data_IF_967240927953
#
_entry.id   IF_967240927953
#
_cell.length_a   1.000
_cell.length_b   1.000
_cell.length_c   1.000
_cell.angle_alpha   90.00
_cell.angle_beta   90.00
_cell.angle_gamma   90.00
#
_symmetry.space_group_name_H-M   'P 1'
#
loop_
_entity.id
_entity.type
_entity.pdbx_description
1 polymer ?
#
# COMPACT_ATOMS: atom_id res chain seq x y z
N UNK A 1 19.37 12.81 -11.63
CA UNK A 1 18.55 13.22 -10.17
C UNK A 1 17.54 12.26 -9.80
N UNK A 2 17.41 11.19 -8.61
CA UNK A 2 16.59 10.85 -8.14
C UNK A 2 15.05 11.56 -8.19
N UNK A 3 13.86 10.68 -7.55
CA UNK A 3 12.78 11.22 -7.32
C UNK A 3 12.29 12.05 -6.29
N UNK A 4 13.05 12.07 -5.44
CA UNK A 4 13.11 11.93 -3.83
C UNK A 4 13.98 13.19 -4.00
N UNK A 5 15.14 14.04 -4.48
CA UNK A 5 16.04 14.66 -4.59
C UNK A 5 15.83 16.00 -4.23
N UNK A 6 14.23 16.29 -4.53
CA UNK A 6 13.62 17.87 -4.07
C UNK A 6 13.46 17.53 -2.78
N UNK A 7 13.20 16.93 -1.89
CA UNK A 7 13.30 16.83 -0.44
C UNK A 7 14.41 17.32 0.34
N UNK A 8 15.40 17.38 -0.37
CA UNK A 8 17.14 18.38 0.20
C UNK A 8 17.24 19.62 0.19
N UNK A 9 15.87 19.97 -0.38
CA UNK A 9 16.06 21.91 -0.70
C UNK A 9 15.50 22.45 0.85
N UNK A 10 14.44 21.46 1.57
CA UNK A 10 13.96 21.73 2.52
C UNK A 10 15.04 20.88 3.54
N UNK A 11 15.25 21.68 4.86
CA UNK A 11 16.04 21.44 6.04
C UNK A 11 15.20 20.37 6.44
N UNK A 12 14.17 21.16 6.88
CA UNK A 12 13.14 20.85 8.13
C UNK A 12 12.32 19.02 7.29
N UNK A 13 12.30 18.82 6.26
CA UNK A 13 12.30 17.27 5.90
C UNK A 13 13.17 16.67 5.77
N UNK A 14 14.47 16.88 7.09
CA UNK A 14 15.70 16.09 6.98
C UNK A 14 15.23 15.07 7.81
N UNK A 15 14.36 14.37 8.56
CA UNK A 15 13.76 13.57 9.17
C UNK A 15 13.20 12.41 8.08
N UNK A 16 12.62 12.52 7.12
CA UNK A 16 12.52 11.31 5.81
C UNK A 16 12.68 11.72 4.53
N UNK A 17 13.62 12.83 4.60
CA UNK A 17 13.92 13.28 2.90
C UNK A 17 15.38 12.07 2.74
N UNK A 18 16.32 11.49 3.37
CA UNK A 18 17.26 10.45 3.54
C UNK A 18 16.89 9.78 3.51
N UNK A 19 15.72 8.76 4.34
CA UNK A 19 14.98 7.54 3.92
C UNK A 19 14.45 7.55 3.11
N UNK A 20 13.98 8.17 2.34
CA UNK A 20 13.15 8.36 1.14
C UNK A 20 14.08 8.29 -0.04
N UNK A 21 15.18 8.81 0.02
CA UNK A 21 16.50 8.70 -0.98
C UNK A 21 16.77 6.80 -1.00
N UNK A 22 17.18 6.92 0.08
CA UNK A 22 17.89 5.64 0.64
C UNK A 22 16.80 4.12 0.17
N UNK A 23 15.05 4.31 0.27
CA UNK A 23 14.32 3.74 -0.31
C UNK A 23 14.51 3.55 -1.72
N UNK A 24 14.52 4.42 -2.68
CA UNK A 24 14.88 4.73 -3.86
C UNK A 24 16.07 3.74 -4.46
N UNK A 25 17.18 4.14 -3.67
CA UNK A 25 18.62 3.22 -4.12
C UNK A 25 18.63 2.18 -3.78
N UNK A 26 17.47 1.24 -2.86
CA UNK A 26 17.10 -0.43 -2.36
C UNK A 26 16.76 -0.71 -3.67
N UNK A 27 15.74 -0.19 -4.35
CA UNK A 27 15.40 -1.01 -5.91
C UNK A 27 16.51 -1.23 -6.61
N UNK A 28 18.02 -0.77 -6.82
CA UNK A 28 18.77 -1.56 -7.42
C UNK A 28 19.23 -3.15 -6.99
N UNK A 29 19.08 -3.66 -5.38
CA UNK A 29 19.24 -4.42 -5.29
C UNK A 29 18.16 -5.51 -4.62
N UNK A 30 17.40 -4.92 -3.94
CA UNK A 30 16.21 -5.40 -3.54
C UNK A 30 15.03 -5.11 -3.30
N UNK A 31 13.78 -6.06 -4.17
CA UNK A 31 12.22 -5.46 -3.82
C UNK A 31 12.23 -5.51 -2.50
N UNK A 32 12.07 -6.52 -1.61
CA UNK A 32 11.71 -6.55 -0.14
C UNK A 32 12.41 -5.45 0.35
N UNK A 33 13.36 -4.99 0.33
CA UNK A 33 14.57 -4.29 1.22
C UNK A 33 13.67 -2.64 0.57
N UNK A 34 13.23 -2.52 -0.70
CA UNK A 34 12.76 -1.56 -0.98
C UNK A 34 10.98 -1.30 -0.14
N UNK A 35 10.49 -2.32 -0.11
CA UNK A 35 9.52 -1.60 0.64
C UNK A 35 9.36 -1.83 1.71
N UNK A 36 10.13 -2.54 2.26
CA UNK A 36 10.45 -2.15 3.64
C UNK A 36 10.82 -0.73 4.43
N UNK A 37 11.77 -0.39 3.75
CA UNK A 37 12.72 1.01 3.64
C UNK A 37 11.64 2.58 3.40
N UNK A 38 10.34 2.23 2.06
CA UNK A 38 9.75 2.99 1.59
C UNK A 38 8.55 3.06 2.98
N UNK A 39 8.14 1.89 3.59
CA UNK A 39 7.47 2.03 4.94
C UNK A 39 7.57 3.08 5.93
N UNK A 40 9.15 2.38 6.12
CA UNK A 40 9.88 3.28 7.52
C UNK A 40 9.99 4.56 6.96
N UNK A 41 10.31 4.90 5.83
CA UNK A 41 10.39 6.54 5.40
C UNK A 41 8.88 7.10 5.54
N UNK A 42 8.04 6.81 5.03
CA UNK A 42 6.37 6.80 4.95
C UNK A 42 6.37 6.73 6.58
N UNK A 43 6.74 6.20 7.76
CA UNK A 43 6.39 6.45 9.33
C UNK A 43 6.78 7.52 9.58
N UNK A 44 8.17 8.06 9.38
CA UNK A 44 8.75 9.28 9.56
C UNK A 44 8.05 10.43 8.70
N UNK A 45 7.81 10.37 7.28
CA UNK A 45 7.13 11.45 7.03
C UNK A 45 5.49 11.54 7.46
N UNK A 46 4.64 10.71 8.50
CA UNK A 46 3.73 10.57 8.76
C UNK A 46 4.24 11.41 10.44
N UNK A 47 4.90 10.90 11.16
CA UNK A 47 5.64 11.42 12.31
C UNK A 47 5.54 12.82 12.19
N UNK A 48 6.14 12.91 11.01
CA UNK A 48 6.59 14.79 11.02
C UNK A 48 5.03 15.71 10.72
N UNK A 49 4.43 14.96 9.96
CA UNK A 49 2.68 16.06 9.82
C UNK A 49 2.58 15.86 11.53
N UNK A 50 2.05 15.04 12.06
CA UNK A 50 1.69 14.95 13.08
C UNK A 50 2.34 15.36 14.27
N UNK A 51 3.59 15.93 14.28
CA UNK A 51 4.66 17.17 14.90
C UNK A 51 4.76 18.26 14.71
N UNK A 52 4.21 19.33 13.56
CA UNK A 52 4.28 19.96 12.81
C UNK A 52 2.66 20.51 13.13
N UNK A 53 1.47 19.77 12.27
CA UNK A 53 0.33 20.43 12.60
C UNK A 53 -0.64 20.06 13.22
N UNK A 54 -0.81 21.84 14.04
CA UNK A 54 -1.48 21.47 15.31
C UNK A 54 -3.29 21.15 15.25
N UNK A 55 -3.14 20.33 13.84
CA UNK A 55 -4.96 19.80 14.01
C UNK A 55 -4.72 18.67 14.11
N UNK A 56 -3.66 17.78 14.02
CA UNK A 56 -3.36 16.83 14.19
C UNK A 56 -3.78 16.12 15.76
N UNK A 57 -4.30 15.67 16.22
CA UNK A 57 -4.10 15.19 17.64
C UNK A 57 -3.43 13.71 17.37
N UNK A 58 -2.62 13.09 18.14
CA UNK A 58 -2.18 11.59 18.77
C UNK A 58 -2.93 10.92 19.08
N UNK A 59 -3.51 9.80 18.75
CA UNK A 59 -3.86 8.50 19.53
C UNK A 59 -3.26 8.18 20.55
N UNK A 60 -3.81 7.73 21.71
CA UNK A 60 -3.26 7.06 22.32
C UNK A 60 -1.95 5.98 22.09
N UNK A 61 -2.37 5.42 21.46
CA UNK A 61 -0.58 4.13 20.71
C UNK A 61 -0.67 4.83 19.48
N UNK A 62 0.42 5.66 19.46
CA UNK A 62 1.00 5.71 17.95
C UNK A 62 1.72 5.35 17.40
N UNK A 63 1.32 4.07 16.76
CA UNK A 63 1.66 3.09 15.83
C UNK A 63 1.45 3.86 14.22
N UNK A 64 1.85 3.46 13.18
CA UNK A 64 1.91 3.87 12.07
C UNK A 64 0.48 3.65 11.22
N UNK A 65 0.00 2.28 11.77
CA UNK A 65 -1.31 2.26 11.49
C UNK A 65 -2.29 3.17 12.38
N UNK A 66 -2.54 3.41 13.53
CA UNK A 66 -3.32 3.95 14.03
C UNK A 66 -3.23 5.40 14.06
N UNK A 67 -2.11 6.22 13.68
CA UNK A 67 -1.87 7.37 13.19
C UNK A 67 -2.46 7.52 11.56
N UNK A 68 -2.21 6.91 10.69
CA UNK A 68 -3.03 6.89 9.18
C UNK A 68 -4.27 6.57 9.37
N UNK A 69 -4.96 5.55 10.30
CA UNK A 69 -6.03 5.54 10.28
C UNK A 69 -6.99 6.46 11.06
N UNK A 70 -6.44 7.24 11.97
CA UNK A 70 -6.64 8.24 12.75
C UNK A 70 -8.01 9.64 11.58
N UNK A 71 -9.22 9.62 12.27
CA UNK A 71 -9.83 10.53 11.38
C UNK A 71 -9.61 12.39 11.16
N UNK A 72 -8.64 12.51 11.90
CA UNK A 72 -7.88 13.62 11.73
C UNK A 72 -7.07 13.95 10.47
N UNK A 73 -6.33 12.58 9.98
CA UNK A 73 -5.56 12.25 9.45
C UNK A 73 -6.30 12.25 7.90
N UNK A 74 -7.59 11.48 7.84
CA UNK A 74 -8.11 11.22 6.68
C UNK A 74 -9.18 12.20 6.46
N UNK A 75 -9.18 13.14 7.13
CA UNK A 75 -10.02 14.37 6.93
C UNK A 75 -8.39 15.46 5.72
N UNK A 76 -7.14 15.34 6.36
CA UNK A 76 -6.03 16.40 5.49
C UNK A 76 -5.90 15.54 4.06
N UNK A 77 -6.38 13.88 3.93
CA UNK A 77 -5.42 13.23 3.23
C UNK A 77 -6.49 13.10 2.05
N UNK A 78 -7.07 12.93 0.89
CA UNK A 78 -7.66 12.39 -0.27
C UNK A 78 -7.68 11.26 0.41
N UNK A 79 -8.61 10.51 -0.23
CA UNK A 79 -8.81 9.21 -0.34
C UNK A 79 -8.69 7.77 -1.01
N UNK A 80 -7.71 9.04 -2.26
CA UNK A 80 -7.12 8.08 -3.43
C UNK A 80 -5.66 7.72 -2.53
N UNK A 81 -5.61 9.12 -2.48
CA UNK A 81 -3.72 9.30 -1.67
C UNK A 81 -3.74 8.02 -0.56
N UNK A 82 -5.07 7.91 1.05
CA UNK A 82 -4.92 7.11 1.92
C UNK A 82 -4.72 5.80 1.62
N UNK A 83 -6.17 5.24 -0.12
CA UNK A 83 -5.84 3.74 -0.02
C UNK A 83 -3.80 4.03 -0.45
N UNK A 84 -3.46 4.40 -1.38
CA UNK A 84 -1.90 4.01 -2.20
C UNK A 84 -0.76 4.25 -0.89
N UNK A 85 -1.40 4.88 1.07
CA UNK A 85 -0.44 5.07 2.11
C UNK A 85 -0.78 3.65 2.41
N UNK A 86 -2.36 2.92 2.90
CA UNK A 86 -2.34 1.46 3.10
C UNK A 86 -1.62 0.41 2.40
N UNK A 87 -1.45 0.67 1.27
CA UNK A 87 -1.41 -0.60 0.34
C UNK A 87 0.42 -0.23 0.31
N UNK A 88 1.05 0.54 0.90
CA UNK A 88 2.47 0.71 0.67
C UNK A 88 2.56 -0.09 2.25
N UNK A 89 1.84 0.54 3.12
CA UNK A 89 1.83 -0.39 4.60
C UNK A 89 1.83 -1.66 4.59
N UNK A 90 1.05 -2.09 3.84
CA UNK A 90 0.79 -3.73 3.42
C UNK A 90 1.83 -4.15 3.20
N UNK A 91 2.56 -4.18 2.04
CA UNK A 91 3.53 -4.13 1.30
C UNK A 91 4.91 -4.29 2.23
N UNK A 92 4.97 -3.09 2.87
CA UNK A 92 6.26 -2.92 3.86
C UNK A 92 6.17 -4.19 4.93
N UNK A 93 5.15 -4.18 5.99
CA UNK A 93 4.81 -5.10 6.48
C UNK A 93 4.62 -6.53 6.09
N UNK A 94 4.46 -7.20 4.80
CA UNK A 94 4.91 -8.22 4.16
C UNK A 94 6.54 -8.87 3.88
N UNK A 95 7.23 -7.29 3.52
CA UNK A 95 8.48 -7.15 3.43
C UNK A 95 9.23 -7.29 4.72
N UNK A 96 8.86 -7.04 5.61
CA UNK A 96 9.50 -6.95 7.08
C UNK A 96 9.88 -8.43 7.54
N UNK A 97 8.47 -9.66 6.94
CA UNK A 97 9.05 -10.66 7.50
C UNK A 97 9.64 -11.74 6.63
N UNK A 98 10.01 -11.31 5.32
CA UNK A 98 11.28 -11.92 3.88
C UNK A 98 9.80 -12.43 3.25
N UNK A 99 8.73 -11.57 3.21
CA UNK A 99 7.94 -12.56 1.83
C UNK A 99 8.25 -11.85 0.60
N UNK A 100 7.95 -12.28 -0.48
CA UNK A 100 8.07 -11.77 -1.71
C UNK A 100 7.41 -10.61 -2.53
N UNK A 101 8.10 -9.77 -2.68
CA UNK A 101 7.65 -8.41 -3.25
C UNK A 101 7.99 -8.70 -4.76
N UNK A 102 7.17 -8.44 -5.60
CA UNK A 102 7.41 -8.30 -6.84
C UNK A 102 7.99 -6.49 -7.44
N UNK A 103 8.38 -6.46 -8.42
CA UNK A 103 9.30 -5.52 -8.56
C UNK A 103 8.22 -4.53 -8.61
N UNK A 104 7.07 -4.64 -9.89
CA UNK A 104 5.57 -3.64 -9.67
C UNK A 104 5.72 -3.46 -8.74
N UNK A 105 5.37 -4.02 -7.47
CA UNK A 105 4.99 -3.64 -6.17
C UNK A 105 6.16 -2.78 -5.54
N UNK A 106 7.52 -3.05 -5.81
CA UNK A 106 8.54 -2.50 -4.86
C UNK A 106 8.07 -0.89 -5.96
N UNK A 107 8.68 -0.57 -7.06
CA UNK A 107 8.26 0.43 -7.76
C UNK A 107 7.05 1.51 -7.34
N UNK A 108 5.61 0.48 -6.88
CA UNK A 108 4.15 1.43 -6.82
C UNK A 108 4.58 1.68 -5.80
N UNK A 109 4.81 1.23 -4.55
CA UNK A 109 5.32 1.54 -3.04
C UNK A 109 6.38 2.93 -2.98
N UNK A 110 7.19 2.68 -3.82
CA UNK A 110 8.14 3.80 -4.10
C UNK A 110 7.34 5.17 -5.03
N UNK A 111 6.59 4.73 -5.40
CA UNK A 111 5.20 6.10 -6.26
C UNK A 111 4.31 6.29 -5.39
N UNK A 112 3.86 5.69 -4.22
CA UNK A 112 3.20 5.55 -3.14
C UNK A 112 3.37 6.75 -2.34
N UNK A 113 5.18 6.36 -1.63
CA UNK A 113 5.50 7.37 -0.87
C UNK A 113 6.05 8.80 -1.35
N UNK A 114 6.34 8.88 -3.02
CA UNK A 114 6.65 9.85 -3.51
C UNK A 114 5.28 10.83 -3.64
N UNK A 115 4.39 10.24 -3.92
CA UNK A 115 2.69 11.04 -3.86
C UNK A 115 2.79 11.45 -2.80
N UNK A 116 2.74 10.63 -1.33
CA UNK A 116 2.96 11.36 -0.36
C UNK A 116 3.03 12.51 0.13
N UNK A 117 4.90 12.41 -0.17
CA UNK A 117 5.89 13.29 0.19
C UNK A 117 6.05 14.79 -0.41
N UNK A 118 5.16 14.71 -1.28
CA UNK A 118 4.63 15.91 -2.74
C UNK A 118 3.78 16.43 -2.26
N UNK A 119 2.74 15.61 -0.99
CA UNK A 119 1.55 16.17 -0.89
C UNK A 119 2.17 16.81 0.81
N UNK A 120 3.01 16.39 1.25
CA UNK A 120 3.76 16.78 2.16
C UNK A 120 3.99 18.74 1.59
N UNK A 121 5.21 18.35 1.07
CA UNK A 121 5.71 19.23 -0.27
C UNK A 121 4.72 20.47 -0.31
N UNK A 122 3.73 19.78 -1.37
CA UNK A 122 2.32 20.46 -1.44
C UNK A 122 1.56 21.78 -0.06
N UNK A 123 1.03 21.04 0.72
CA UNK A 123 0.63 21.60 1.79
C UNK A 123 1.36 22.41 2.87
N UNK A 124 2.78 22.25 2.90
CA UNK A 124 3.69 23.00 4.07
C UNK A 124 4.91 23.69 3.30
N UNK A 125 5.13 23.51 2.28
CA UNK A 125 6.53 24.01 1.77
C UNK A 125 6.08 25.36 1.39
N UNK A 126 7.09 26.39 1.39
CA UNK A 126 6.55 27.85 0.99
C UNK A 126 6.46 27.93 -0.27
N UNK A 127 7.08 27.29 -1.18
CA UNK A 127 6.95 26.73 -3.00
C UNK A 127 7.01 25.84 -3.23
N UNK A 128 6.04 25.31 -3.61
CA UNK A 128 5.68 24.20 -3.94
C UNK A 128 5.71 24.51 -5.32
N UNK A 129 6.50 23.18 -6.27
CA UNK A 129 6.61 23.38 -7.84
C UNK A 129 6.19 21.92 -8.04
N UNK A 130 5.18 21.91 -9.24
CA UNK A 130 4.47 20.96 -9.52
C UNK A 130 5.91 19.71 -10.06
N UNK A 131 5.53 18.48 -9.58
CA UNK A 131 6.34 17.44 -10.21
C UNK A 131 5.86 16.20 -10.37
N UNK A 132 6.67 15.27 -11.17
CA UNK A 132 5.47 13.77 -11.56
C UNK A 132 6.96 13.04 -10.97
N UNK A 133 6.26 11.50 -10.73
CA UNK A 133 7.66 10.55 -10.57
C UNK A 133 7.82 9.93 -11.81
N UNK A 134 9.23 9.57 -11.67
CA UNK A 134 9.98 9.12 -13.60
C UNK A 134 10.22 7.92 -12.83
N UNK A 135 9.41 6.67 -13.66
CA UNK A 135 10.11 5.30 -13.39
C UNK A 135 11.74 5.38 -13.83
N UNK A 136 12.10 5.83 -15.15
CA UNK A 136 13.43 6.07 -15.89
C UNK A 136 14.56 6.57 -14.91
N UNK A 137 14.27 7.30 -13.81
CA UNK A 137 15.15 7.87 -12.78
C UNK A 137 15.77 6.75 -11.88
N UNK A 138 14.76 5.59 -11.59
CA UNK A 138 14.73 4.00 -10.53
C UNK A 138 15.94 3.81 -10.94
N UNK A 139 17.07 3.48 -10.22
CA UNK A 139 18.24 2.51 -10.38
C UNK A 139 18.11 1.14 -10.48
N UNK A 140 17.08 0.86 -11.82
CA UNK A 140 16.98 -0.75 -11.61
C UNK A 140 18.15 -1.34 -11.97
N UNK A 141 18.24 -2.40 -11.68
CA UNK A 141 18.99 -3.94 -11.92
C UNK A 141 18.96 -5.08 -12.44
N UNK A 142 19.75 -5.57 -13.06
CA UNK A 142 19.52 -7.18 -13.80
C UNK A 142 19.50 -7.83 -12.47
N UNK A 143 19.99 -8.14 -11.71
CA UNK A 143 20.08 -8.66 -9.96
C UNK A 143 19.31 -8.58 -8.87
N UNK A 144 18.04 -7.53 -9.45
CA UNK A 144 16.91 -7.84 -8.27
C UNK A 144 16.98 -8.98 -7.37
N UNK A 145 16.39 -8.95 -6.19
CA UNK A 145 16.48 -9.71 -5.23
C UNK A 145 14.94 -9.53 -5.27
N UNK A 146 13.31 -10.47 -5.37
CA UNK A 146 12.37 -10.33 -4.91
C UNK A 146 12.05 -10.98 -3.85
N UNK A 147 12.69 -11.82 -3.12
CA UNK A 147 12.81 -12.56 -1.70
C UNK A 147 14.21 -12.68 -0.91
N UNK A 148 13.70 -11.84 0.13
CA UNK A 148 14.46 -11.86 0.80
C UNK A 148 14.31 -13.41 2.20
N UNK A 149 15.24 -13.90 2.58
CA UNK A 149 15.01 -14.61 3.98
C UNK A 149 14.55 -13.65 4.97
N UNK A 150 13.44 -14.28 6.19
CA UNK A 150 13.78 -14.07 7.34
C UNK A 150 15.09 -13.09 8.17
N UNK A 151 15.86 -13.96 8.17
CA UNK A 151 17.06 -13.55 8.69
C UNK A 151 18.14 -12.38 7.83
N UNK A 152 17.65 -12.06 6.54
CA UNK A 152 18.19 -11.11 6.28
C UNK A 152 17.78 -10.07 6.36
N UNK A 153 16.34 -9.85 6.45
CA UNK A 153 15.16 -8.63 7.03
C UNK A 153 15.59 -8.57 8.03
N UNK A 154 15.97 -9.37 9.35
CA UNK A 154 16.37 -9.20 10.72
C UNK A 154 17.32 -8.22 10.70
N UNK A 155 18.79 -8.64 10.33
CA UNK A 155 19.90 -8.34 9.99
C UNK A 155 19.79 -6.56 9.48
N UNK A 156 19.09 -6.42 8.32
CA UNK A 156 18.53 -5.42 7.27
C UNK A 156 18.41 -4.38 8.80
N UNK A 157 17.09 -4.69 9.68
CA UNK A 157 16.45 -4.16 10.38
C UNK A 157 17.45 -3.63 12.04
N UNK A 158 17.84 -4.76 12.33
CA UNK A 158 19.25 -4.40 13.37
C UNK A 158 20.21 -3.04 12.69
N UNK A 159 20.51 -3.28 11.39
CA UNK A 159 21.37 -2.11 11.14
C UNK A 159 20.98 -0.96 10.79
N UNK A 160 19.66 -0.56 10.92
CA UNK A 160 19.51 0.75 10.81
C UNK A 160 18.91 1.16 11.99
N UNK A 161 19.17 2.60 12.19
CA UNK A 161 19.02 3.53 13.66
C UNK A 161 17.86 3.05 13.90
N UNK A 162 17.31 3.20 15.43
CA UNK A 162 16.42 3.68 15.88
C UNK A 162 15.28 4.91 15.39
N UNK A 163 13.90 4.43 14.84
CA UNK A 163 13.19 5.74 15.07
C UNK A 163 13.09 6.31 16.33
N UNK A 164 13.20 7.95 15.88
CA UNK A 164 12.98 8.85 17.26
C UNK A 164 11.69 8.93 17.64
N UNK A 165 11.45 8.76 19.09
CA UNK A 165 10.22 8.57 19.53
C UNK A 165 9.48 9.09 19.45
N UNK A 166 8.36 9.33 19.12
CA UNK A 166 7.09 9.62 18.47
C UNK A 166 6.58 10.62 19.39
N UNK A 167 6.61 10.50 20.69
CA UNK A 167 5.89 11.32 21.67
C UNK A 167 7.51 13.06 21.68
N UNK A 168 8.46 12.42 21.78
CA UNK A 168 9.60 13.52 21.74
C UNK A 168 9.25 14.42 20.89
N UNK A 169 9.19 13.68 19.80
CA UNK A 169 8.77 14.14 18.14
C UNK A 169 7.41 15.71 18.30
N UNK A 170 7.05 14.95 18.55
CA UNK A 170 5.68 15.69 18.93
C UNK A 170 6.01 16.93 20.36
N UNK A 171 6.58 16.82 21.37
CA UNK A 171 6.88 17.31 22.10
C UNK A 171 8.36 18.67 21.61
N UNK A 172 9.06 18.04 20.92
CA UNK A 172 9.80 19.09 20.29
C UNK A 172 9.31 20.51 19.31
N UNK A 173 8.45 20.27 18.82
CA UNK A 173 7.96 21.66 18.39
C UNK A 173 6.47 22.59 19.13
N UNK A 174 7.30 23.40 18.88
CA UNK A 174 6.24 24.89 19.36
C UNK A 174 4.90 25.13 19.15
N UNK A 175 3.62 25.05 19.62
CA UNK A 175 2.28 25.45 19.03
C UNK A 175 3.05 26.92 18.23
N UNK A 176 2.91 27.55 18.04
CA UNK A 176 3.34 28.55 16.98
C UNK A 176 4.20 27.98 15.59
N UNK A 177 5.08 26.87 15.96
CA UNK A 177 5.28 26.20 14.71
C UNK A 177 3.87 25.69 14.06
N UNK A 178 3.56 24.79 15.01
CA UNK A 178 2.24 24.02 14.41
C UNK A 178 1.12 24.86 14.03
N UNK A 179 1.22 25.70 14.60
CA UNK A 179 0.02 26.68 14.14
C UNK A 179 0.18 27.46 12.57
N UNK A 180 1.29 27.77 13.06
CA UNK A 180 1.84 27.87 11.16
C UNK A 180 1.83 27.07 10.39
N UNK A 181 2.17 25.62 10.32
CA UNK A 181 2.47 24.69 9.37
C UNK A 181 0.17 24.23 9.65
N UNK A 182 -0.47 24.66 10.16
CA UNK A 182 -1.80 24.01 10.06
C UNK A 182 -2.51 25.32 8.84
N UNK A 183 -1.92 26.63 9.24
CA UNK A 183 -1.96 27.84 8.32
C UNK A 183 -1.57 27.33 6.39
N UNK A 184 -0.70 26.95 6.76
CA UNK A 184 0.15 26.96 5.13
C UNK A 184 -0.75 25.84 4.57
N UNK A 185 -0.97 24.49 5.06
CA UNK A 185 -1.98 23.10 4.97
C UNK A 185 -3.29 24.28 4.39
N UNK A 186 -4.23 24.86 5.03
CA UNK A 186 -5.40 25.77 4.87
C UNK A 186 -5.43 26.65 3.75
N UNK A 187 -4.04 27.04 3.85
CA UNK A 187 -3.95 27.93 2.30
C UNK A 187 -3.74 26.91 1.28
N UNK A 188 -2.97 25.93 1.19
CA UNK A 188 -2.94 25.23 0.04
C UNK A 188 -4.00 24.50 -0.56
N UNK A 189 -5.11 23.84 0.46
CA UNK A 189 -6.10 23.59 0.10
C UNK A 189 -7.27 24.58 -0.39
N UNK A 190 -7.22 25.94 -0.68
CA UNK A 190 -7.63 26.84 -0.99
C UNK A 190 -7.15 27.00 -2.07
N UNK A 191 -5.74 26.64 -2.82
CA UNK A 191 -5.37 27.19 -4.07
C UNK A 191 -6.12 26.60 -5.43
N UNK A 192 -6.57 27.62 -6.07
CA UNK A 192 -7.12 26.90 -7.63
C UNK A 192 -6.10 26.74 -8.75
N UNK A 193 -5.02 27.53 -8.51
CA UNK A 193 -3.94 27.92 -9.62
C UNK A 193 -2.96 26.72 -10.02
N UNK A 194 -2.92 25.97 -8.60
CA UNK A 194 -1.82 24.46 -8.81
C UNK A 194 -2.78 23.67 -8.13
N UNK A 195 -3.40 22.69 -8.81
CA UNK A 195 -4.16 21.95 -8.02
C UNK A 195 -3.04 20.38 -7.70
N UNK A 196 -3.64 20.05 -6.41
CA UNK A 196 -2.70 19.00 -6.50
C UNK A 196 -2.77 17.93 -7.27
N UNK A 197 -2.10 17.09 -7.69
CA UNK A 197 -2.60 15.75 -8.41
C UNK A 197 -2.31 14.65 -8.10
N UNK A 198 -2.97 13.79 -8.01
CA UNK A 198 -2.74 12.15 -7.38
C UNK A 198 -2.40 11.49 -8.97
N UNK A 199 -1.82 10.73 -8.68
CA UNK A 199 -1.55 9.90 -9.92
C UNK A 199 -2.41 8.61 -9.44
N UNK A 200 -3.58 8.15 -10.08
CA UNK A 200 -4.45 7.07 -9.78
C UNK A 200 -4.56 5.91 -10.41
N UNK A 201 -4.40 4.81 -9.71
CA UNK A 201 -4.40 3.69 -10.55
C UNK A 201 -5.94 3.33 -10.44
N UNK A 202 -6.35 1.99 -11.98
CA UNK A 202 -7.64 2.17 -11.78
C UNK A 202 -8.17 1.05 -10.92
N UNK A 203 -9.11 1.68 -10.38
CA UNK A 203 -10.09 0.74 -9.27
C UNK A 203 -10.25 -0.84 -9.32
N UNK A 204 -9.76 -1.17 -11.06
CA UNK A 204 -9.42 -2.45 -10.68
C UNK A 204 -8.00 -3.72 -10.36
N UNK A 205 -7.21 -2.29 -10.51
CA UNK A 205 -5.70 -2.36 -10.18
C UNK A 205 -5.41 -2.62 -8.60
N UNK A 206 -6.19 -1.19 -8.15
CA UNK A 206 -6.21 -1.23 -6.16
C UNK A 206 -6.45 -2.23 -6.07
N UNK A 207 -8.21 -2.69 -6.56
CA UNK A 207 -8.35 -3.63 -5.89
C UNK A 207 -7.45 -4.74 -6.07
N UNK A 208 -6.82 -5.39 -7.05
CA UNK A 208 -6.59 -6.59 -7.39
C UNK A 208 -5.24 -6.65 -6.20
N UNK A 209 -4.27 -5.55 -6.40
CA UNK A 209 -2.69 -5.22 -5.50
C UNK A 209 -3.83 -5.67 -4.02
N UNK A 210 -4.85 -5.19 -3.75
CA UNK A 210 -5.26 -4.72 -2.52
C UNK A 210 -5.85 -6.62 -1.68
N UNK A 211 -6.16 -7.54 -2.70
CA UNK A 211 -6.60 -8.69 -2.03
C UNK A 211 -5.39 -9.54 -2.60
N UNK A 212 -4.21 -9.32 -3.52
CA UNK A 212 -3.28 -10.29 -3.67
C UNK A 212 -2.25 -9.89 -2.53
N UNK A 213 -1.92 -8.85 -2.00
CA UNK A 213 -1.34 -8.73 -0.87
C UNK A 213 -1.88 -9.47 0.46
N UNK A 214 -2.99 -9.16 0.52
CA UNK A 214 -3.86 -9.77 2.31
C UNK A 214 -4.09 -11.18 1.83
N UNK A 215 -4.45 -11.36 0.66
CA UNK A 215 -4.31 -13.73 0.18
C UNK A 215 -2.83 -13.97 0.71
N UNK A 216 -1.32 -13.12 0.58
CA UNK A 216 -0.14 -13.21 0.96
C UNK A 216 -0.11 -13.06 2.58
N UNK A 217 -0.34 -12.24 3.24
CA UNK A 217 -0.24 -12.09 4.56
C UNK A 217 -1.24 -13.03 5.24
N UNK A 218 -2.01 -13.90 4.92
CA UNK A 218 -3.05 -14.79 5.03
C UNK A 218 -2.02 -15.69 5.18
N UNK A 219 -0.91 -16.18 4.27
CA UNK A 219 0.16 -17.09 4.40
C UNK A 219 -0.37 -18.24 2.86
N UNK A 220 -1.59 -17.35 2.06
CA UNK A 220 -1.49 -18.12 0.38
C UNK A 220 -0.27 -18.20 -0.34
N UNK A 221 0.35 -18.84 -1.49
CA UNK A 221 1.20 -19.06 -1.78
C UNK A 221 1.03 -19.09 -3.09
N UNK A 222 1.04 -18.06 -4.06
CA UNK A 222 0.74 -17.88 -5.76
C UNK A 222 1.70 -18.66 -6.60
N UNK A 223 0.49 -19.72 -7.83
CA UNK A 223 1.03 -20.89 -8.29
C UNK A 223 1.43 -21.98 -7.12
N UNK A 224 1.51 -22.45 -5.97
CA UNK A 224 1.34 -23.21 -5.13
C UNK A 224 -0.04 -23.65 -4.76
N UNK A 225 -0.80 -22.74 -3.89
CA UNK A 225 -1.82 -23.38 -2.92
C UNK A 225 -2.92 -21.79 -3.37
N UNK A 226 -2.18 -21.51 -3.95
CA UNK A 226 -3.42 -19.62 -4.68
C UNK A 226 -3.26 -19.54 -6.29
N UNK A 227 -4.53 -20.18 -7.06
CA UNK A 227 -3.69 -19.93 -8.50
C UNK A 227 -5.31 -18.77 -9.15
N UNK A 228 -4.67 -17.75 -9.95
CA UNK A 228 -5.71 -17.13 -10.54
C UNK A 228 -6.29 -17.05 -11.66
N UNK A 229 -7.33 -16.51 -12.13
CA UNK A 229 -8.34 -16.71 -13.76
C UNK A 229 -8.72 -17.86 -13.79
N UNK A 230 -9.18 -18.81 -13.18
CA UNK A 230 -9.35 -20.05 -13.53
C UNK A 230 -10.40 -20.34 -14.06
N UNK A 231 -10.31 -20.56 -15.52
CA UNK A 231 -11.87 -21.19 -16.15
C UNK A 231 -12.06 -22.14 -15.82
N UNK A 232 -13.78 -21.95 -15.54
CA UNK A 232 -14.38 -22.66 -15.04
C UNK A 232 -15.76 -22.99 -16.59
N UNK A 233 -15.98 -24.53 -16.61
CA UNK A 233 -16.83 -24.27 -17.28
C UNK A 233 -17.79 -25.18 -17.35
N UNK A 234 -18.88 -25.29 -18.02
CA UNK A 234 -20.27 -26.02 -17.39
C UNK A 234 -21.32 -24.45 -17.18
N UNK A 235 -21.46 -23.27 -16.99
CA UNK A 235 -22.30 -22.26 -16.51
C UNK A 235 -22.85 -22.34 -17.56
N UNK A 236 -24.40 -21.92 -16.82
CA UNK A 236 -25.83 -22.43 -17.48
C UNK A 236 -26.36 -20.99 -18.01
N UNK A 237 -25.40 -20.16 -18.45
CA UNK A 237 -25.53 -18.78 -18.87
C UNK A 237 -24.45 -18.37 -19.92
N UNK A 238 -24.77 -17.71 -20.71
CA UNK A 238 -23.72 -16.93 -21.59
C UNK A 238 -22.76 -18.08 -22.56
N UNK A 239 -21.58 -17.80 -22.65
CA UNK A 239 -20.59 -19.12 -23.25
C UNK A 239 -20.69 -20.31 -22.40
N UNK A 240 -20.97 -20.48 -21.78
CA UNK A 240 -20.77 -21.77 -20.67
C UNK A 240 -19.05 -21.73 -19.50
N UNK A 241 -18.51 -20.95 -20.39
CA UNK A 241 -17.23 -20.44 -19.48
C UNK A 241 -17.29 -19.36 -18.53
N UNK A 242 -16.94 -19.31 -17.47
CA UNK A 242 -16.49 -18.47 -16.01
C UNK A 242 -15.01 -18.45 -15.55
N UNK A 243 -14.90 -17.55 -15.40
CA UNK A 243 -13.45 -17.58 -14.33
C UNK A 243 -13.90 -16.68 -13.12
N UNK A 244 -12.73 -17.88 -11.97
CA UNK A 244 -13.12 -17.45 -10.94
C UNK A 244 -11.26 -16.46 -10.91
N UNK A 245 -11.81 -15.34 -9.92
CA UNK A 245 -10.54 -14.44 -9.53
C UNK A 245 -9.11 -15.14 -8.56
N UNK A 246 -9.87 -15.89 -8.10
CA UNK A 246 -8.82 -17.11 -6.97
C UNK A 246 -9.04 -17.62 -6.62
N UNK A 247 -8.54 -19.06 -6.56
CA UNK A 247 -8.68 -20.26 -6.42
C UNK A 247 -7.96 -20.42 -5.08
N UNK A 248 -8.30 -21.47 -4.13
CA UNK A 248 -7.74 -21.51 -2.52
C UNK A 248 -7.81 -23.16 -2.71
N UNK A 249 -6.20 -23.50 -2.38
CA UNK A 249 -6.28 -24.85 -2.34
C UNK A 249 -5.61 -25.33 -0.96
N UNK A 250 -5.89 -26.29 -0.52
CA UNK A 250 -5.49 -27.36 0.92
C UNK A 250 -4.53 -27.85 0.53
N UNK A 251 -3.70 -28.07 1.41
CA UNK A 251 -2.32 -28.84 1.41
C UNK A 251 -2.42 -30.48 1.13
N UNK A 252 -3.66 -30.77 0.52
CA UNK A 252 -4.17 -32.14 -0.14
C UNK A 252 -4.15 -31.96 -1.42
N UNK A 253 -4.56 -30.38 -1.87
CA UNK A 253 -4.66 -30.51 -3.49
C UNK A 253 -5.79 -30.17 -3.63
N UNK A 254 -6.84 -30.36 -2.56
CA UNK A 254 -8.19 -29.86 -2.69
C UNK A 254 -8.73 -27.95 -2.80
N UNK A 255 -9.85 -27.64 -3.25
CA UNK A 255 -10.19 -26.46 -3.39
C UNK A 255 -11.22 -26.40 -2.02
N UNK A 256 -10.36 -25.20 -1.06
CA UNK A 256 -11.38 -24.95 0.45
C UNK A 256 -11.85 -23.76 -0.28
N UNK A 257 -11.75 -22.33 -0.97
CA UNK A 257 -11.91 -21.69 -1.42
C UNK A 257 -12.05 -21.02 -2.49
N UNK A 258 -12.64 -20.41 -3.09
CA UNK A 258 -12.96 -19.15 -4.17
C UNK A 258 -12.82 -17.69 -3.56
N UNK A 259 -11.99 -16.76 -4.03
CA UNK A 259 -12.32 -15.31 -3.88
C UNK A 259 -12.83 -14.76 -5.47
N UNK A 260 -13.75 -14.04 -5.15
CA UNK A 260 -14.37 -12.89 -6.54
C UNK A 260 -14.50 -11.65 -5.71
N UNK A 261 -13.16 -10.80 -6.76
CA UNK A 261 -12.94 -9.31 -6.49
C UNK A 261 -14.44 -8.78 -7.06
N UNK A 262 -14.85 -7.88 -5.97
CA UNK A 262 -16.17 -6.94 -6.77
C UNK A 262 -16.08 -5.72 -6.23
N UNK A 263 -16.49 -4.75 -7.21
CA UNK A 263 -16.65 -3.41 -6.82
C UNK A 263 -17.47 -3.21 -6.13
N UNK A 264 -17.07 -2.30 -4.74
CA UNK A 264 -17.94 -1.86 -3.45
C UNK A 264 -18.87 -1.09 -4.49
N UNK A 265 -18.97 -0.72 -5.36
CA UNK A 265 -20.35 0.28 -5.42
C UNK A 265 -21.48 -0.41 -6.20
N UNK A 266 -21.87 -2.31 -6.32
CA UNK A 266 -22.75 -2.88 -6.80
C UNK A 266 -23.55 -2.80 -5.47
N UNK A 267 -24.88 -2.47 -5.90
CA UNK A 267 -26.35 -2.99 -5.15
C UNK A 267 -26.11 -4.08 -4.64
N UNK A 268 -26.67 -4.16 -3.80
CA UNK A 268 -26.82 -5.48 -2.61
C UNK A 268 -27.33 -6.91 -3.48
N UNK A 269 -28.60 -6.39 -3.90
CA UNK A 269 -29.56 -7.63 -5.23
C UNK A 269 -28.87 -8.05 -6.33
N UNK A 270 -27.66 -7.64 -6.46
CA UNK A 270 -27.07 -7.89 -7.56
C UNK A 270 -25.57 -9.04 -7.24
N UNK A 271 -25.53 -8.90 -5.55
CA UNK A 271 -24.59 -9.27 -5.31
C UNK A 271 -25.29 -10.84 -5.33
N UNK A 272 -26.72 -11.18 -4.94
CA UNK A 272 -27.69 -12.07 -4.29
C UNK A 272 -27.06 -13.50 -5.59
N UNK A 273 -27.31 -12.23 -7.02
CA UNK A 273 -26.92 -13.57 -8.34
C UNK A 273 -25.75 -13.72 -8.16
N UNK A 274 -24.38 -13.18 -8.31
CA UNK A 274 -23.28 -13.62 -8.19
C UNK A 274 -22.93 -14.54 -7.03
N UNK A 275 -23.53 -14.28 -5.92
CA UNK A 275 -23.21 -15.47 -4.65
C UNK A 275 -23.23 -16.54 -5.54
N UNK A 276 -25.16 -16.99 -6.27
CA UNK A 276 -25.41 -18.23 -6.47
C UNK A 276 -24.45 -18.72 -7.83
N UNK A 277 -23.81 -17.58 -8.90
CA UNK A 277 -23.06 -17.79 -9.63
C UNK A 277 -21.28 -18.24 -9.27
N UNK A 278 -20.97 -17.72 -8.09
CA UNK A 278 -19.92 -18.50 -7.11
C UNK A 278 -19.82 -19.95 -6.96
N UNK A 279 -21.34 -19.70 -6.05
CA UNK A 279 -21.67 -21.28 -5.50
C UNK A 279 -21.43 -22.52 -6.71
N UNK A 280 -22.49 -22.36 -7.66
CA UNK A 280 -22.41 -22.86 -8.71
C UNK A 280 -20.63 -23.27 -9.59
N UNK A 281 -19.97 -21.99 -9.47
CA UNK A 281 -18.23 -22.55 -10.45
C UNK A 281 -17.72 -22.72 -9.40
N UNK A 282 -17.67 -23.31 -7.78
CA UNK A 282 -17.40 -23.85 -6.65
C UNK A 282 -17.96 -25.59 -6.70
N UNK A 283 -19.32 -25.55 -7.38
CA UNK A 283 -19.39 -27.05 -7.27
C UNK A 283 -19.11 -27.53 -8.65
N UNK A 284 -18.47 -26.97 -9.35
CA UNK A 284 -18.32 -27.19 -10.99
C UNK A 284 -17.22 -28.11 -10.50
N UNK A 285 -16.14 -27.09 -10.19
CA UNK A 285 -14.74 -27.43 -9.79
C UNK A 285 -14.58 -28.56 -8.69
N UNK A 286 -15.72 -28.64 -8.05
CA UNK A 286 -15.32 -29.45 -6.99
C UNK A 286 -15.92 -31.18 -8.05
N UNK A 287 -16.80 -30.89 -8.85
CA UNK A 287 -17.43 -32.42 -9.28
C UNK A 287 -15.99 -32.80 -10.28
N UNK A 288 -14.56 -31.83 -10.61
CA UNK A 288 -13.40 -32.01 -11.45
C UNK A 288 -12.77 -32.61 -10.54
N UNK A 289 -12.72 -32.01 -9.38
CA UNK A 289 -11.30 -32.71 -8.12
C UNK A 289 -11.98 -33.51 -7.24
N UNK A 290 -13.60 -34.19 -7.12
CA UNK A 290 -14.05 -35.42 -6.52
C UNK A 290 -13.72 -34.36 -4.74
N UNK A 291 -13.95 -33.58 -4.09
CA UNK A 291 -14.37 -33.68 -2.65
C UNK A 291 -14.40 -31.79 -1.88
N UNK A 292 -15.21 -32.32 -1.03
CA UNK A 292 -16.12 -31.51 0.03
C UNK A 292 -15.26 -30.44 0.82
N UNK A 293 -16.12 -29.85 1.18
CA UNK A 293 -15.85 -28.44 2.70
C UNK A 293 -15.73 -27.19 2.34
N UNK A 294 -16.21 -26.31 2.59
CA UNK A 294 -16.44 -24.70 2.23
C UNK A 294 -16.41 -23.96 2.85
N UNK A 295 -15.72 -22.73 2.32
CA UNK A 295 -15.56 -21.30 2.75
C UNK A 295 -15.81 -20.41 1.74
N UNK A 296 -17.13 -19.50 1.32
CA UNK A 296 -17.10 -18.31 0.64
C UNK A 296 -16.12 -17.21 1.15
N UNK A 297 -15.20 -17.02 1.33
CA UNK A 297 -14.85 -15.43 1.97
C UNK A 297 -15.09 -14.22 0.63
N UNK A 298 -16.13 -13.71 0.86
CA UNK A 298 -16.85 -12.26 0.65
C UNK A 298 -15.38 -10.62 1.38
N UNK A 299 -14.60 -10.71 0.91
CA UNK A 299 -13.64 -9.65 1.10
C UNK A 299 -14.32 -8.00 0.49
N UNK A 300 -15.03 -7.30 1.54
CA UNK A 300 -15.34 -5.81 0.87
C UNK A 300 -14.77 -4.87 0.96
#
# INVERSE_FOLDING_TARGET
>A
MGNFSFLLKNDEYESFSKPCIEAENMIATSTVATAFMARRALEQAVHWIYSHDSYLEAPYRATLSSLVWDDDFRDIVDSELHKQIVLLIRWGNHAAHGGEIKEREAILALHHLYQFVNFIDYCYSNEFVERYFDEKCLPLSANIKYRETPQSMIKLQDSLPELPDFHEQMAAQSVEVQETYTEKRETAAQRQDVPFHIDQLSEAETRKLFIDIDLRLAGWIFEENCRVEIAVDGLKHGSGIGYCDYVLYGKNGKILAIVEAKKASVNPEVGEVQVKESKNMLKLLRNISAISQFALLQMA
#
